data_IF_484881679334
#
_entry.id   IF_484881679334
#
_cell.length_a   1.000
_cell.length_b   1.000
_cell.length_c   1.000
_cell.angle_alpha   90.00
_cell.angle_beta   90.00
_cell.angle_gamma   90.00
#
_symmetry.space_group_name_H-M   'P 1'
#
loop_
_entity.id
_entity.type
_entity.pdbx_description
1 polymer ?
#
# COMPACT_ATOMS: atom_id res chain seq x y z
N UNK A 1 -11.93 -28.94 40.18
CA UNK A 1 -11.13 -29.11 39.87
C UNK A 1 -10.19 -30.31 38.94
N UNK A 2 -10.20 -29.46 37.76
CA UNK A 2 -9.69 -28.72 36.95
C UNK A 2 -9.35 -28.68 35.39
N UNK A 3 -9.87 -28.16 34.57
CA UNK A 3 -9.67 -28.02 33.07
C UNK A 3 -9.13 -27.11 32.63
N UNK A 4 -7.59 -27.55 32.32
CA UNK A 4 -6.57 -27.15 31.51
C UNK A 4 -6.97 -26.18 30.45
N UNK A 5 -6.58 -25.26 30.48
CA UNK A 5 -7.04 -23.92 29.21
C UNK A 5 -6.11 -23.84 28.07
N UNK A 6 -5.83 -24.06 27.12
CA UNK A 6 -4.83 -24.15 25.76
C UNK A 6 -4.46 -22.58 26.06
N UNK A 7 -2.63 -22.72 26.05
CA UNK A 7 -2.05 -21.34 26.12
C UNK A 7 -1.74 -21.22 25.06
N UNK A 8 -1.98 -20.17 24.19
CA UNK A 8 -2.00 -19.90 22.54
C UNK A 8 -0.46 -19.14 23.23
N UNK A 9 0.34 -20.02 22.20
CA UNK A 9 1.81 -19.13 22.04
C UNK A 9 1.91 -18.03 21.07
N UNK A 10 1.90 -17.19 21.44
CA UNK A 10 2.85 -16.23 20.93
C UNK A 10 4.33 -16.03 20.60
N UNK A 11 4.50 -16.43 18.91
CA UNK A 11 5.24 -16.56 18.06
C UNK A 11 6.06 -15.10 17.98
N UNK A 12 6.57 -14.65 19.26
CA UNK A 12 7.39 -13.49 18.51
C UNK A 12 8.62 -13.43 17.70
N UNK A 13 7.96 -13.22 16.34
CA UNK A 13 9.70 -13.34 15.41
C UNK A 13 9.97 -12.14 16.06
N UNK A 14 11.99 -12.57 16.21
CA UNK A 14 13.02 -11.90 16.65
C UNK A 14 12.85 -10.51 15.29
N UNK A 15 13.01 -9.75 15.05
CA UNK A 15 12.92 -8.10 14.22
C UNK A 15 14.56 -8.70 14.32
N UNK A 16 15.67 -8.37 13.04
CA UNK A 16 16.61 -7.82 12.83
C UNK A 16 16.64 -7.16 12.47
N UNK A 17 17.01 -6.05 13.45
CA UNK A 17 17.55 -4.94 13.14
C UNK A 17 18.15 -4.56 11.84
N UNK A 18 18.20 -4.21 10.56
CA UNK A 18 19.24 -3.39 9.88
C UNK A 18 18.82 -1.78 10.05
N UNK A 19 19.75 -1.74 10.19
CA UNK A 19 20.06 0.24 10.32
C UNK A 19 19.80 0.49 8.99
N UNK A 20 19.18 1.15 8.44
CA UNK A 20 18.99 1.74 7.10
C UNK A 20 18.78 3.13 7.44
N UNK A 21 19.83 4.09 7.71
CA UNK A 21 19.71 5.44 7.23
C UNK A 21 18.65 6.22 6.38
N UNK A 22 17.61 6.69 6.93
CA UNK A 22 16.97 7.86 5.52
C UNK A 22 16.77 8.59 5.90
N UNK A 23 17.91 9.10 5.24
CA UNK A 23 17.73 10.83 5.03
C UNK A 23 16.99 11.26 3.69
N UNK A 24 15.63 11.39 4.23
CA UNK A 24 14.73 11.91 3.24
C UNK A 24 14.87 13.64 3.64
N UNK A 25 15.49 14.14 1.96
CA UNK A 25 15.37 15.32 1.96
C UNK A 25 14.40 15.87 1.00
N UNK A 26 13.30 16.19 1.33
CA UNK A 26 12.59 16.67 0.31
C UNK A 26 13.22 17.84 -0.17
N UNK A 27 13.36 17.81 -1.36
CA UNK A 27 13.21 18.61 -2.54
C UNK A 27 12.28 19.19 -3.77
N UNK A 28 11.70 20.23 -3.71
CA UNK A 28 11.29 20.94 -4.04
C UNK A 28 11.35 21.24 -5.29
N UNK A 29 10.33 20.64 -6.30
CA UNK A 29 10.02 20.70 -8.36
C UNK A 29 11.42 21.16 -8.77
N UNK A 30 11.94 21.01 -8.95
CA UNK A 30 12.99 21.28 -10.20
C UNK A 30 12.90 20.66 -11.49
N UNK A 31 11.50 21.08 -12.13
CA UNK A 31 10.93 21.00 -13.36
C UNK A 31 12.10 21.39 -14.56
N UNK A 32 12.97 20.74 -15.72
CA UNK A 32 13.87 21.23 -16.28
C UNK A 32 15.21 20.22 -16.42
N UNK A 33 15.33 19.50 -17.94
CA UNK A 33 17.09 18.94 -18.08
C UNK A 33 17.58 20.70 -18.02
N UNK A 34 18.95 20.56 -16.97
CA UNK A 34 19.89 21.20 -17.08
C UNK A 34 20.84 20.64 -17.71
N UNK A 35 20.74 20.98 -19.14
CA UNK A 35 22.21 20.42 -20.00
C UNK A 35 22.81 21.11 -19.81
N UNK A 36 23.78 20.04 -18.95
CA UNK A 36 24.99 20.74 -18.20
C UNK A 36 25.45 20.16 -20.08
N UNK A 37 26.56 21.25 -20.29
CA UNK A 37 27.51 21.64 -21.74
C UNK A 37 28.22 19.98 -21.13
N UNK A 38 27.78 19.24 -21.90
CA UNK A 38 28.75 17.35 -22.17
C UNK A 38 30.03 17.89 -23.22
N UNK A 39 30.64 18.76 -22.89
CA UNK A 39 32.03 19.02 -23.89
C UNK A 39 33.09 17.98 -23.00
N UNK A 40 33.24 16.90 -23.27
CA UNK A 40 34.49 16.19 -22.50
C UNK A 40 35.64 16.64 -23.02
N UNK A 41 36.95 16.72 -22.51
CA UNK A 41 38.32 17.37 -23.02
C UNK A 41 38.51 16.10 -23.70
N UNK A 42 39.30 16.57 -24.87
CA UNK A 42 39.80 15.92 -25.91
C UNK A 42 41.37 14.89 -25.56
N UNK A 43 41.81 14.10 -26.13
CA UNK A 43 43.06 13.64 -25.94
C UNK A 43 44.13 14.51 -26.29
N UNK A 44 43.83 15.27 -27.42
CA UNK A 44 44.65 16.63 -28.38
C UNK A 44 44.59 18.12 -26.77
N UNK A 45 43.29 18.40 -26.33
CA UNK A 45 43.43 19.30 -25.34
C UNK A 45 44.10 18.87 -23.97
N UNK A 46 43.69 17.71 -23.57
CA UNK A 46 44.75 17.05 -22.33
C UNK A 46 46.08 17.38 -22.78
N UNK A 47 47.03 16.91 -24.19
CA UNK A 47 48.27 16.87 -24.22
C UNK A 47 48.55 18.35 -24.18
N UNK A 48 48.22 19.29 -25.35
CA UNK A 48 48.43 20.61 -25.37
C UNK A 48 48.41 21.17 -24.21
N UNK A 49 47.55 20.93 -23.28
CA UNK A 49 47.46 21.68 -21.89
C UNK A 49 48.58 21.29 -20.76
N UNK A 50 49.56 20.07 -20.63
CA UNK A 50 50.62 19.36 -20.57
C UNK A 50 51.56 20.25 -20.45
N UNK A 51 51.77 20.92 -21.30
CA UNK A 51 52.89 22.20 -21.66
C UNK A 51 53.31 23.30 -20.83
N UNK A 52 51.68 23.09 -20.38
CA UNK A 52 51.68 24.62 -19.36
C UNK A 52 51.72 24.16 -18.14
N UNK A 53 51.92 24.67 -16.89
CA UNK A 53 51.71 24.16 -15.34
C UNK A 53 50.32 24.81 -14.89
N UNK A 54 50.07 25.90 -16.05
CA UNK A 54 48.84 26.75 -15.27
C UNK A 54 47.63 26.18 -16.56
N UNK A 55 47.47 25.62 -17.74
CA UNK A 55 46.67 24.93 -18.30
C UNK A 55 46.31 23.43 -17.65
N UNK A 56 47.83 22.77 -17.29
CA UNK A 56 47.71 21.33 -16.90
C UNK A 56 46.37 21.33 -15.42
N UNK A 57 46.74 22.88 -14.51
CA UNK A 57 46.00 22.75 -13.35
C UNK A 57 44.65 23.22 -13.90
N UNK A 58 44.12 23.97 -14.34
CA UNK A 58 42.87 23.98 -14.95
C UNK A 58 42.22 23.00 -15.71
N UNK A 59 42.69 21.83 -16.37
CA UNK A 59 42.13 20.91 -16.59
C UNK A 59 41.63 20.26 -15.71
N UNK A 60 42.83 19.75 -15.02
CA UNK A 60 42.45 18.87 -13.63
C UNK A 60 41.46 19.43 -12.73
N UNK A 61 41.23 20.48 -12.27
CA UNK A 61 40.02 21.26 -11.91
C UNK A 61 38.91 20.71 -12.65
N UNK A 62 39.13 21.11 -14.26
CA UNK A 62 38.08 20.69 -14.78
C UNK A 62 37.33 19.21 -14.80
N UNK A 63 38.26 18.36 -15.19
CA UNK A 63 38.38 16.66 -14.95
C UNK A 63 37.76 16.17 -13.31
N UNK A 64 38.52 17.21 -12.45
CA UNK A 64 37.70 16.39 -11.26
C UNK A 64 36.24 17.17 -11.17
N UNK A 65 36.07 18.25 -11.33
CA UNK A 65 34.74 18.80 -11.64
C UNK A 65 33.78 17.90 -12.10
N UNK A 66 34.26 17.33 -13.85
CA UNK A 66 33.07 16.68 -14.29
C UNK A 66 33.25 15.01 -13.75
N UNK A 67 34.06 14.32 -12.91
CA UNK A 67 34.17 13.29 -12.29
C UNK A 67 32.94 13.52 -10.95
N UNK A 68 32.95 14.79 -10.23
CA UNK A 68 31.98 14.78 -8.91
C UNK A 68 30.98 14.72 -9.46
N UNK A 69 30.48 15.79 -10.79
CA UNK A 69 29.18 15.79 -11.92
C UNK A 69 28.88 14.41 -11.82
N UNK A 70 29.34 13.76 -12.71
CA UNK A 70 28.88 12.44 -12.64
C UNK A 70 28.73 11.64 -11.73
N UNK A 71 29.47 11.21 -10.82
CA UNK A 71 29.52 10.84 -8.91
C UNK A 71 28.13 11.17 -8.87
N UNK A 72 27.54 12.74 -8.57
CA UNK A 72 26.53 13.32 -8.39
C UNK A 72 25.03 13.04 -9.09
N UNK A 73 25.20 12.68 -10.39
CA UNK A 73 24.16 12.13 -11.27
C UNK A 73 23.90 10.94 -10.92
N UNK A 74 24.91 9.97 -10.79
CA UNK A 74 24.33 8.60 -10.51
C UNK A 74 23.65 8.77 -8.75
N UNK A 75 24.43 9.40 -7.50
CA UNK A 75 23.42 9.26 -6.66
C UNK A 75 22.38 9.44 -6.67
N UNK A 76 22.06 10.96 -7.41
CA UNK A 76 21.14 11.08 -7.53
C UNK A 76 19.77 9.99 -8.28
N UNK A 77 20.64 9.75 -9.37
CA UNK A 77 19.25 8.64 -10.23
C UNK A 77 19.13 7.43 -8.95
N UNK A 78 20.22 7.15 -8.49
CA UNK A 78 20.12 6.17 -7.38
C UNK A 78 19.20 6.59 -6.36
N UNK A 79 18.65 7.54 -5.38
CA UNK A 79 18.04 8.03 -4.67
C UNK A 79 16.52 8.06 -5.18
N UNK A 80 16.65 8.74 -6.09
CA UNK A 80 15.41 8.30 -6.78
C UNK A 80 14.72 7.24 -7.38
N UNK A 81 15.46 6.25 -7.81
CA UNK A 81 15.04 4.84 -7.43
C UNK A 81 14.57 4.17 -6.20
N UNK A 82 15.20 4.19 -5.26
CA UNK A 82 15.04 4.03 -3.84
C UNK A 82 13.41 4.69 -3.38
N UNK A 83 13.35 5.83 -3.58
CA UNK A 83 12.05 6.79 -2.93
C UNK A 83 11.10 5.82 -4.20
N UNK A 84 11.12 5.74 -5.59
CA UNK A 84 10.13 4.97 -6.34
C UNK A 84 10.12 3.76 -6.13
N UNK A 85 11.03 2.95 -5.36
CA UNK A 85 10.87 1.61 -4.95
C UNK A 85 9.72 1.37 -3.64
N UNK A 86 10.42 2.30 -2.27
CA UNK A 86 9.36 2.89 -0.87
C UNK A 86 8.04 3.26 -1.57
N UNK A 87 7.78 4.06 -2.90
CA UNK A 87 6.38 4.28 -3.54
C UNK A 87 5.75 3.19 -3.56
N UNK A 88 6.71 2.34 -4.70
CA UNK A 88 5.81 0.87 -4.81
C UNK A 88 5.44 -0.04 -4.00
N UNK A 89 6.40 -0.21 -2.64
CA UNK A 89 6.17 -0.80 -1.59
C UNK A 89 4.98 -0.58 -0.90
N UNK A 90 4.54 0.80 -0.57
CA UNK A 90 3.73 1.36 -0.30
C UNK A 90 2.48 1.19 -0.83
N UNK A 91 2.08 1.25 -2.32
CA UNK A 91 1.03 1.29 -3.27
C UNK A 91 0.60 -0.25 -3.41
N UNK A 92 1.67 -1.43 -2.50
CA UNK A 92 1.71 -2.90 -3.21
C UNK A 92 1.09 -2.85 -1.68
N UNK A 93 1.26 -2.77 -0.21
CA UNK A 93 0.59 -2.74 0.86
C UNK A 93 -0.96 -2.16 0.87
N UNK A 94 -1.39 -0.50 0.28
CA UNK A 94 -2.62 -0.56 0.00
C UNK A 94 -3.15 -1.06 -0.60
N UNK A 95 -2.95 -1.77 -1.83
CA UNK A 95 -3.58 -2.75 -2.40
C UNK A 95 -4.45 -3.99 -1.66
N UNK A 96 -2.89 -4.54 -0.95
CA UNK A 96 -3.27 -5.85 -0.11
C UNK A 96 -4.34 -5.10 0.95
N UNK A 97 -4.22 -4.27 1.28
CA UNK A 97 -4.72 -3.85 2.64
C UNK A 97 -6.47 -3.60 1.84
N UNK A 98 -6.28 -2.99 0.50
CA UNK A 98 -7.78 -3.19 0.17
C UNK A 98 -8.78 -4.59 -0.69
N UNK A 99 -7.75 -5.18 -0.71
CA UNK A 99 -7.94 -6.41 -1.10
C UNK A 99 -8.95 -7.48 -0.04
N UNK A 100 -8.23 -7.19 1.33
CA UNK A 100 -8.35 -7.74 2.90
C UNK A 100 -9.66 -7.45 2.95
N UNK A 101 -9.85 -5.75 2.77
CA UNK A 101 -11.15 -5.69 3.21
C UNK A 101 -12.12 -5.46 2.66
N UNK A 102 -12.22 -5.76 1.15
CA UNK A 102 -13.14 -6.34 -0.26
C UNK A 102 -13.72 -7.75 0.13
N UNK A 103 -12.60 -8.41 0.54
CA UNK A 103 -13.12 -9.74 0.69
C UNK A 103 -13.63 -10.01 2.21
N UNK A 104 -13.56 -9.45 3.15
CA UNK A 104 -14.08 -9.04 4.23
C UNK A 104 -15.54 -8.66 4.74
N UNK A 105 -15.95 -7.77 3.76
CA UNK A 105 -17.00 -7.08 3.54
C UNK A 105 -17.80 -7.88 2.28
N UNK A 106 -17.61 -8.84 1.05
CA UNK A 106 -17.96 -9.78 0.55
C UNK A 106 -18.46 -11.14 1.35
N UNK A 107 -17.72 -11.59 2.03
CA UNK A 107 -18.33 -12.57 3.05
C UNK A 107 -19.32 -12.15 4.31
N UNK A 108 -19.21 -10.67 4.53
CA UNK A 108 -19.99 -10.07 5.58
C UNK A 108 -21.64 -10.06 4.78
N UNK A 109 -21.81 -9.28 3.34
CA UNK A 109 -22.44 -9.69 2.76
C UNK A 109 -23.46 -10.53 2.48
N UNK A 110 -22.18 -12.03 1.74
CA UNK A 110 -22.65 -12.98 1.48
C UNK A 110 -23.51 -13.57 3.02
N UNK A 111 -22.99 -13.66 3.71
CA UNK A 111 -23.38 -14.08 5.31
C UNK A 111 -25.09 -13.41 5.24
N UNK A 112 -24.94 -12.23 5.66
CA UNK A 112 -26.23 -11.50 6.13
C UNK A 112 -27.57 -11.65 4.77
N UNK A 113 -26.98 -11.97 3.11
CA UNK A 113 -28.05 -12.36 2.39
C UNK A 113 -28.50 -13.66 2.96
N UNK A 114 -27.75 -14.64 2.98
CA UNK A 114 -28.53 -15.60 3.65
C UNK A 114 -29.09 -15.71 4.47
N UNK A 115 -28.56 -14.97 5.50
CA UNK A 115 -29.95 -14.71 6.54
C UNK A 115 -30.91 -13.63 6.64
N UNK A 116 -31.29 -13.09 5.25
CA UNK A 116 -32.35 -12.40 4.94
C UNK A 116 -33.02 -13.26 4.51
N UNK A 117 -32.12 -14.07 2.98
CA UNK A 117 -33.27 -15.21 2.20
C UNK A 117 -33.57 -16.68 3.59
N UNK A 118 -32.99 -16.73 4.18
CA UNK A 118 -33.73 -17.65 5.23
C UNK A 118 -35.30 -17.05 6.13
N UNK A 119 -34.93 -16.03 6.46
CA UNK A 119 -35.93 -15.14 7.12
C UNK A 119 -37.47 -14.97 6.51
N UNK A 120 -36.64 -14.52 4.76
CA UNK A 120 -37.87 -14.58 3.82
C UNK A 120 -38.65 -15.41 3.27
N UNK A 121 -37.87 -16.49 3.64
CA UNK A 121 -38.72 -18.03 3.44
C UNK A 121 -39.18 -18.61 4.56
N UNK A 122 -39.00 -18.13 6.12
CA UNK A 122 -39.94 -18.53 6.78
C UNK A 122 -41.04 -17.69 7.15
N UNK A 123 -40.88 -16.38 6.52
CA UNK A 123 -42.23 -15.14 6.96
C UNK A 123 -43.10 -15.63 5.53
N UNK A 124 -42.53 -16.19 4.55
CA UNK A 124 -43.39 -16.92 3.36
C UNK A 124 -44.10 -17.91 4.15
N UNK A 125 -43.48 -18.97 4.63
CA UNK A 125 -44.27 -20.16 5.38
C UNK A 125 -45.15 -19.60 5.75
N UNK A 126 -44.96 -19.02 6.97
CA UNK A 126 -46.31 -18.38 7.77
C UNK A 126 -47.15 -17.37 6.70
N UNK A 127 -47.06 -17.00 6.27
CA UNK A 127 -47.50 -15.92 5.25
C UNK A 127 -48.88 -17.25 4.90
N UNK A 128 -48.34 -18.53 4.09
CA UNK A 128 -48.65 -19.48 3.13
C UNK A 128 -49.87 -19.91 4.24
N UNK A 129 -49.23 -20.19 5.36
CA UNK A 129 -50.28 -21.27 6.53
C UNK A 129 -51.42 -20.26 7.02
N UNK A 130 -51.15 -18.87 7.60
CA UNK A 130 -52.16 -18.22 7.85
C UNK A 130 -53.04 -17.87 6.71
N UNK A 131 -52.80 -17.66 5.70
CA UNK A 131 -53.62 -17.43 4.23
C UNK A 131 -54.68 -18.37 4.03
N UNK A 132 -54.12 -20.25 4.32
CA UNK A 132 -54.85 -21.00 4.86
C UNK A 132 -55.60 -21.50 5.86
N UNK A 133 -55.37 -20.73 6.88
CA UNK A 133 -56.18 -21.06 8.03
C UNK A 133 -56.53 -19.82 8.49
N UNK A 134 -56.37 -18.96 7.96
CA UNK A 134 -57.61 -17.65 9.00
C UNK A 134 -58.52 -16.43 8.08
N UNK A 135 -58.83 -17.32 6.71
CA UNK A 135 -59.73 -16.44 6.01
C UNK A 135 -61.38 -16.62 5.95
N UNK A 136 -61.75 -18.19 6.04
CA UNK A 136 -63.01 -18.48 5.63
C UNK A 136 -63.39 -19.55 7.05
N UNK A 137 -62.66 -20.59 7.62
CA UNK A 137 -62.92 -21.79 8.01
C UNK A 137 -62.76 -21.31 9.58
N UNK A 138 -62.61 -20.64 10.12
CA UNK A 138 -62.28 -20.39 11.59
C UNK A 138 -63.55 -19.38 11.77
N UNK A 139 -63.95 -18.12 11.45
CA UNK A 139 -64.83 -17.79 11.72
C UNK A 139 -66.37 -18.68 11.54
N UNK A 140 -66.32 -19.58 10.35
CA UNK A 140 -67.71 -20.21 10.14
C UNK A 140 -67.78 -21.51 11.15
N UNK A 141 -66.34 -22.01 11.48
CA UNK A 141 -65.95 -22.46 13.16
C UNK A 141 -66.88 -22.22 13.91
N UNK A 142 -66.48 -20.89 14.05
CA UNK A 142 -66.88 -20.38 15.88
C UNK A 142 -68.63 -19.89 15.81
N UNK A 143 -68.64 -19.50 14.59
CA UNK A 143 -70.23 -19.20 14.09
C UNK A 143 -70.99 -20.74 14.40
N UNK A 144 -70.39 -21.73 13.90
CA UNK A 144 -71.12 -23.46 13.83
C UNK A 144 -70.54 -23.82 15.05
N UNK A 145 -69.26 -23.66 15.95
CA UNK A 145 -69.38 -24.49 17.55
C UNK A 145 -70.49 -23.76 18.50
N UNK A 146 -71.45 -24.75 18.47
CA UNK A 146 -72.41 -24.62 19.26
C UNK A 146 -72.17 -24.80 20.62
N UNK A 147 -73.22 -23.73 21.14
CA UNK A 147 -73.29 -22.03 22.72
C UNK A 147 -72.20 -23.23 24.22
N UNK A 148 -71.61 -24.31 24.03
CA UNK A 148 -70.84 -25.16 24.95
C UNK A 148 -69.65 -24.72 24.70
N UNK A 149 -68.84 -24.33 23.47
CA UNK A 149 -67.37 -24.15 24.22
C UNK A 149 -67.20 -23.28 25.11
N UNK A 150 -66.44 -23.76 26.23
CA UNK A 150 -66.58 -23.07 27.71
C UNK A 150 -65.67 -21.95 26.93
N UNK A 151 -65.95 -20.97 27.86
CA UNK A 151 -65.24 -19.19 27.67
C UNK A 151 -63.59 -19.64 27.58
N UNK A 152 -63.15 -20.61 28.91
CA UNK A 152 -61.56 -20.71 28.73
C UNK A 152 -61.33 -20.81 27.03
N UNK A 153 -62.13 -21.93 26.16
CA UNK A 153 -61.07 -22.39 25.01
C UNK A 153 -61.24 -21.36 24.28
N UNK A 154 -62.01 -20.53 24.47
CA UNK A 154 -62.16 -18.96 23.57
C UNK A 154 -60.55 -18.21 23.94
N UNK A 155 -60.54 -18.14 25.28
CA UNK A 155 -59.50 -17.42 25.69
C UNK A 155 -57.92 -17.86 25.72
N UNK A 156 -58.06 -19.21 25.60
CA UNK A 156 -56.44 -19.79 24.99
C UNK A 156 -56.84 -19.61 23.62
N UNK A 157 -57.52 -19.98 22.96
CA UNK A 157 -57.48 -19.96 21.00
C UNK A 157 -56.53 -17.79 21.13
N UNK A 158 -57.71 -16.91 21.56
CA UNK A 158 -57.29 -15.31 21.70
C UNK A 158 -55.99 -15.53 22.08
N UNK A 159 -55.36 -15.85 23.25
CA UNK A 159 -53.93 -16.01 23.75
C UNK A 159 -52.70 -16.83 22.62
N UNK A 160 -53.36 -17.80 21.70
CA UNK A 160 -52.59 -18.47 20.88
C UNK A 160 -52.25 -17.06 19.67
N UNK A 161 -54.05 -16.96 19.36
CA UNK A 161 -53.51 -15.99 17.72
C UNK A 161 -52.97 -14.69 18.38
N UNK A 162 -53.17 -14.13 19.52
CA UNK A 162 -52.02 -12.93 19.99
C UNK A 162 -50.59 -13.69 19.75
N UNK A 163 -50.04 -14.39 20.63
CA UNK A 163 -48.98 -14.55 20.45
C UNK A 163 -48.37 -15.19 18.89
N UNK A 164 -48.89 -15.70 18.24
CA UNK A 164 -48.37 -16.07 16.90
C UNK A 164 -48.48 -14.72 16.11
N UNK A 165 -49.67 -13.69 16.38
CA UNK A 165 -49.19 -12.43 16.07
C UNK A 165 -48.03 -11.92 16.04
N UNK A 166 -47.65 -11.59 17.46
CA UNK A 166 -46.14 -11.14 18.37
C UNK A 166 -45.31 -11.42 17.81
N UNK A 167 -45.18 -13.14 17.00
CA UNK A 167 -44.11 -13.94 17.07
C UNK A 167 -44.01 -13.21 15.07
N UNK A 168 -45.05 -13.09 14.28
CA UNK A 168 -45.04 -12.92 12.80
C UNK A 168 -44.95 -11.81 12.92
N UNK A 169 -45.39 -10.80 14.06
CA UNK A 169 -44.37 -9.11 13.77
C UNK A 169 -42.80 -8.78 14.08
N UNK A 170 -42.17 -9.62 14.98
CA UNK A 170 -41.10 -9.99 15.08
C UNK A 170 -40.30 -10.37 14.53
N UNK A 171 -40.84 -11.65 13.45
CA UNK A 171 -40.13 -12.10 12.14
C UNK A 171 -39.99 -11.12 11.34
N UNK A 172 -41.02 -10.49 10.89
CA UNK A 172 -41.18 -9.69 9.94
C UNK A 172 -40.30 -8.28 10.25
N UNK A 173 -39.76 -7.93 11.10
CA UNK A 173 -39.25 -6.83 11.36
C UNK A 173 -37.95 -7.19 11.42
N UNK A 174 -37.26 -8.52 12.07
CA UNK A 174 -35.94 -9.10 11.89
C UNK A 174 -35.94 -9.19 10.57
N UNK A 175 -36.86 -9.95 9.74
CA UNK A 175 -36.51 -10.08 8.32
C UNK A 175 -36.07 -8.78 7.11
N UNK A 176 -36.74 -7.72 7.84
CA UNK A 176 -36.72 -5.94 6.91
C UNK A 176 -35.58 -5.59 8.06
N UNK A 177 -34.84 -5.96 8.61
CA UNK A 177 -33.56 -5.50 9.65
C UNK A 177 -32.56 -6.11 8.99
N UNK A 178 -32.61 -7.34 8.38
CA UNK A 178 -31.44 -8.21 8.17
C UNK A 178 -31.11 -7.77 6.56
N UNK A 179 -32.50 -7.65 5.97
CA UNK A 179 -32.91 -7.30 4.29
C UNK A 179 -31.90 -5.92 4.22
N UNK A 180 -32.33 -5.04 5.19
CA UNK A 180 -31.29 -3.62 5.22
C UNK A 180 -29.87 -3.90 5.19
N UNK A 181 -29.55 -4.36 6.28
CA UNK A 181 -28.07 -5.03 6.57
C UNK A 181 -27.72 -5.33 5.43
N UNK A 182 -28.03 -6.60 4.73
CA UNK A 182 -27.90 -7.31 3.53
C UNK A 182 -27.39 -6.03 2.55
N UNK A 183 -28.28 -5.35 2.22
CA UNK A 183 -28.18 -4.27 1.37
C UNK A 183 -27.32 -3.21 1.58
N UNK A 184 -27.04 -2.89 2.67
CA UNK A 184 -25.80 -2.01 3.20
C UNK A 184 -24.80 -2.57 3.19
N UNK A 185 -24.56 -3.82 3.41
CA UNK A 185 -23.01 -4.82 3.27
C UNK A 185 -22.91 -4.90 2.06
N UNK A 186 -23.72 -5.35 1.02
CA UNK A 186 -23.50 -5.74 -0.33
C UNK A 186 -22.87 -4.12 -0.95
N UNK A 187 -23.77 -2.95 -0.77
CA UNK A 187 -22.68 -1.56 -1.40
C UNK A 187 -21.68 -1.61 -0.91
N UNK A 188 -21.18 -1.42 0.59
CA UNK A 188 -20.17 -1.53 1.03
C UNK A 188 -19.21 -2.28 0.09
N UNK A 189 -19.19 -3.93 -0.01
CA UNK A 189 -18.58 -4.35 -0.27
C UNK A 189 -18.12 -4.37 -2.43
N UNK A 190 -19.64 -3.58 -2.80
CA UNK A 190 -18.97 -2.82 -4.13
C UNK A 190 -18.24 -1.94 -4.18
N UNK A 191 -18.58 -1.12 -3.27
CA UNK A 191 -17.81 0.24 -3.03
C UNK A 191 -16.14 -0.32 -2.49
N UNK A 192 -15.96 -1.29 -2.11
CA UNK A 192 -14.92 -1.85 -1.45
C UNK A 192 -13.82 -2.62 -2.67
N UNK A 193 -14.97 -3.12 -3.98
CA UNK A 193 -14.34 -3.63 -4.94
C UNK A 193 -13.43 -2.52 -5.59
N UNK A 194 -14.48 -1.95 -5.43
CA UNK A 194 -14.15 -0.37 -6.97
C UNK A 194 -12.69 0.03 -6.18
N UNK A 195 -12.28 0.69 -5.04
CA UNK A 195 -11.35 0.68 -3.97
C UNK A 195 -10.15 -0.34 -4.10
N UNK A 196 -10.13 -1.47 -4.57
CA UNK A 196 -9.30 -2.28 -4.86
C UNK A 196 -8.79 -2.13 -5.77
N UNK A 197 -9.75 -2.49 -7.38
CA UNK A 197 -9.20 -2.21 -8.45
C UNK A 197 -8.64 -0.66 -8.75
N UNK A 198 -9.23 0.85 -7.80
CA UNK A 198 -8.03 1.70 -8.04
C UNK A 198 -6.91 1.51 -7.67
N UNK A 199 -6.59 0.60 -6.64
CA UNK A 199 -5.41 0.62 -5.80
C UNK A 199 -4.78 -0.33 -6.57
N UNK A 200 -5.06 -1.73 -7.61
CA UNK A 200 -4.85 -2.14 -8.56
C UNK A 200 -3.66 -1.43 -9.58
N UNK A 201 -4.82 -0.50 -10.11
CA UNK A 201 -4.07 0.52 -11.48
C UNK A 201 -3.02 1.39 -10.86
N UNK A 202 -3.19 2.03 -9.31
CA UNK A 202 -2.00 2.64 -8.94
C UNK A 202 -1.01 1.86 -8.46
N UNK A 203 -0.94 0.53 -7.98
CA UNK A 203 0.15 -0.14 -7.62
C UNK A 203 0.43 -0.45 -8.61
N UNK A 204 0.11 -0.83 -10.08
CA UNK A 204 0.76 -1.30 -11.15
C UNK A 204 1.15 0.38 -11.85
N UNK A 205 0.55 1.41 -11.83
CA UNK A 205 1.59 2.67 -12.21
C UNK A 205 2.82 2.97 -11.47
N UNK A 206 2.53 2.91 -9.83
CA UNK A 206 3.86 2.65 -9.28
C UNK A 206 5.08 1.60 -9.62
N UNK A 207 4.57 0.66 -9.99
CA UNK A 207 5.68 -0.55 -10.71
C UNK A 207 6.29 -0.18 -11.56
N UNK A 208 5.66 0.58 -12.82
CA UNK A 208 6.23 0.89 -14.05
C UNK A 208 6.96 2.06 -13.91
N UNK A 209 7.04 2.76 -12.64
CA UNK A 209 7.17 4.20 -12.49
C UNK A 209 8.81 3.90 -12.02
N UNK A 210 8.79 2.50 -10.89
CA UNK A 210 9.98 2.25 -10.13
C UNK A 210 11.19 1.42 -10.88
N UNK A 211 10.53 0.66 -11.99
CA UNK A 211 11.19 0.18 -13.04
C UNK A 211 11.88 0.94 -13.84
N UNK A 212 11.15 1.75 -14.52
CA UNK A 212 11.73 3.41 -15.22
C UNK A 212 13.09 3.94 -14.21
N UNK A 213 12.64 4.04 -12.81
CA UNK A 213 13.65 4.69 -12.21
C UNK A 213 15.17 3.81 -12.40
N UNK A 214 14.69 2.91 -11.74
CA UNK A 214 15.91 1.54 -11.51
C UNK A 214 16.54 1.22 -12.92
N UNK A 215 16.33 1.60 -13.88
CA UNK A 215 16.88 1.38 -15.49
C UNK A 215 17.25 2.92 -15.68
N UNK A 216 17.07 3.66 -14.87
CA UNK A 216 17.94 5.25 -15.14
C UNK A 216 18.90 5.21 -14.44
N UNK A 217 18.57 4.74 -13.10
CA UNK A 217 19.82 4.45 -12.38
C UNK A 217 20.99 3.34 -12.60
N UNK A 218 20.46 2.10 -13.02
CA UNK A 218 21.16 1.43 -14.03
C UNK A 218 22.24 1.94 -14.93
N UNK A 219 21.60 2.92 -15.90
CA UNK A 219 22.55 3.38 -17.14
C UNK A 219 23.65 5.22 -16.90
N UNK A 220 22.81 5.66 -15.61
CA UNK A 220 23.63 6.29 -14.82
C UNK A 220 25.11 5.93 -14.46
N UNK A 221 24.72 4.96 -13.84
CA UNK A 221 25.78 4.39 -13.26
C UNK A 221 27.11 3.74 -14.38
N UNK A 222 26.37 3.52 -15.40
CA UNK A 222 26.93 2.36 -16.55
C UNK A 222 27.84 3.60 -16.96
N UNK A 223 27.29 4.90 -17.29
CA UNK A 223 27.61 6.30 -17.66
C UNK A 223 28.93 6.51 -17.33
N UNK A 224 28.74 7.04 -15.72
CA UNK A 224 29.35 7.22 -14.84
C UNK A 224 30.54 6.56 -15.24
N UNK A 225 30.63 4.97 -14.84
CA UNK A 225 31.49 3.95 -14.83
C UNK A 225 32.50 4.48 -16.17
N UNK A 226 31.86 4.30 -17.08
CA UNK A 226 32.76 4.71 -18.71
C UNK A 226 33.47 5.71 -18.50
N UNK A 227 32.76 6.83 -17.90
CA UNK A 227 33.05 8.02 -18.64
C UNK A 227 34.36 8.12 -17.41
N UNK A 228 34.45 7.94 -16.17
CA UNK A 228 35.18 8.36 -14.91
C UNK A 228 36.38 7.59 -15.43
N UNK A 229 36.26 5.97 -16.05
CA UNK A 229 37.63 5.46 -16.40
C UNK A 229 38.22 6.41 -17.24
N UNK A 230 37.68 6.77 -18.39
CA UNK A 230 38.48 7.99 -19.48
C UNK A 230 39.32 9.19 -18.78
N UNK A 231 38.19 9.97 -17.84
CA UNK A 231 38.67 11.04 -17.20
C UNK A 231 39.96 10.88 -16.18
N UNK A 232 39.98 9.60 -15.35
CA UNK A 232 41.18 9.15 -14.50
C UNK A 232 42.12 8.89 -15.39
N UNK A 233 42.22 8.22 -16.78
CA UNK A 233 43.12 7.73 -17.43
C UNK A 233 43.65 9.31 -18.28
N UNK A 234 42.89 10.43 -18.35
CA UNK A 234 43.27 11.35 -18.78
C UNK A 234 44.23 12.38 -17.67
N UNK A 235 43.69 12.22 -16.14
CA UNK A 235 44.38 12.76 -14.84
C UNK A 235 45.68 12.29 -14.93
N UNK A 236 45.94 10.94 -14.88
CA UNK A 236 46.99 10.33 -14.69
C UNK A 236 48.02 10.57 -15.89
N UNK A 237 48.12 10.86 -17.16
CA UNK A 237 48.93 11.78 -18.31
C UNK A 237 49.27 13.34 -17.74
N UNK A 238 48.44 14.06 -16.97
CA UNK A 238 48.44 15.10 -16.99
C UNK A 238 49.33 15.47 -15.86
N UNK A 239 49.19 14.62 -14.42
CA UNK A 239 49.90 14.44 -13.28
C UNK A 239 51.07 13.58 -13.72
N UNK A 240 51.68 12.63 -14.28
CA UNK A 240 52.57 11.71 -14.88
C UNK A 240 52.36 10.54 -13.58
N UNK A 241 50.85 9.91 -13.08
CA UNK A 241 50.81 9.30 -12.08
C UNK A 241 49.50 8.01 -12.86
N UNK A 242 49.33 7.21 -12.22
CA UNK A 242 48.58 5.71 -12.49
C UNK A 242 47.50 6.35 -12.51
N UNK A 243 46.18 5.81 -13.45
CA UNK A 243 44.63 5.71 -13.41
C UNK A 243 44.25 4.96 -12.18
N UNK A 244 44.86 4.58 -12.00
CA UNK A 244 44.61 3.78 -10.42
C UNK A 244 44.55 4.76 -8.96
N UNK A 245 46.44 5.21 -8.97
CA UNK A 245 46.52 6.12 -7.65
C UNK A 245 45.57 7.17 -7.98
N UNK A 246 45.08 8.06 -9.07
CA UNK A 246 43.56 9.07 -9.04
C UNK A 246 42.63 8.51 -8.74
N UNK A 247 42.22 7.45 -8.93
CA UNK A 247 40.88 7.36 -8.63
C UNK A 247 40.56 6.53 -7.10
N UNK A 248 41.80 5.84 -6.50
CA UNK A 248 41.47 5.89 -5.30
C UNK A 248 41.44 7.17 -4.85
N UNK A 249 42.63 8.13 -4.68
CA UNK A 249 42.48 9.47 -4.35
C UNK A 249 41.09 10.05 -4.20
N UNK A 250 40.27 10.19 -5.70
CA UNK A 250 39.12 10.44 -5.49
C UNK A 250 38.15 10.40 -4.75
N UNK A 251 37.92 8.74 -4.73
CA UNK A 251 36.82 7.97 -4.32
C UNK A 251 37.35 7.73 -2.58
N UNK A 252 38.46 8.44 -1.96
CA UNK A 252 38.97 9.02 -0.78
C UNK A 252 38.55 10.12 -0.09
N UNK A 253 38.29 10.84 -0.98
CA UNK A 253 38.00 12.40 -1.26
C UNK A 253 36.50 12.48 -0.38
N UNK A 254 35.88 11.84 -1.58
CA UNK A 254 34.30 11.38 -2.00
C UNK A 254 34.04 10.84 -0.49
N UNK A 255 34.82 9.89 0.11
CA UNK A 255 34.18 8.97 1.30
C UNK A 255 34.54 10.04 2.41
N UNK A 256 35.63 10.43 2.49
CA UNK A 256 35.81 12.11 3.85
C UNK A 256 34.84 13.39 4.05
N UNK A 257 34.55 13.70 2.69
CA UNK A 257 33.17 14.66 2.25
C UNK A 257 32.04 13.88 2.85
N UNK A 258 31.80 12.66 2.67
CA UNK A 258 30.49 12.09 2.85
C UNK A 258 30.45 11.76 5.16
N UNK A 259 31.96 11.30 5.31
CA UNK A 259 31.99 11.28 6.40
C UNK A 259 32.29 12.91 7.66
N UNK A 260 32.33 13.85 6.71
CA UNK A 260 32.24 15.27 7.31
C UNK A 260 30.94 16.04 7.52
N UNK A 261 29.89 15.54 6.78
CA UNK A 261 28.76 15.60 6.79
C UNK A 261 28.31 15.51 7.80
N UNK A 262 27.75 16.35 9.05
CA UNK A 262 27.34 16.24 10.55
C UNK A 262 26.21 15.26 10.11
N UNK A 263 25.77 14.10 10.81
CA UNK A 263 24.73 13.29 11.11
C UNK A 263 23.71 14.48 11.85
N UNK A 264 22.72 15.19 11.04
CA UNK A 264 21.92 16.07 11.95
C UNK A 264 21.57 15.41 13.16
N UNK A 265 21.48 16.02 14.51
CA UNK A 265 21.05 15.35 15.56
C UNK A 265 19.64 14.97 15.56
N UNK A 266 19.31 13.94 15.15
CA UNK A 266 18.21 13.69 15.52
C UNK A 266 18.14 12.86 17.00
N UNK A 267 18.28 13.77 17.88
CA UNK A 267 17.65 14.16 19.71
C UNK A 267 16.84 14.94 19.86
N UNK A 268 15.38 14.60 20.20
CA UNK A 268 15.18 15.34 21.16
C UNK A 268 13.65 14.93 20.91
N UNK A 269 12.82 14.22 21.68
CA UNK A 269 11.53 14.27 21.80
C UNK A 269 10.73 12.94 22.78
N UNK A 270 11.26 12.37 23.70
CA UNK A 270 10.45 11.41 24.69
C UNK A 270 9.96 12.47 25.61
N UNK A 271 8.87 13.18 25.87
CA UNK A 271 8.31 13.51 27.09
C UNK A 271 6.74 13.92 27.13
N UNK A 272 6.12 12.90 27.71
CA UNK A 272 4.76 13.30 27.85
C UNK A 272 3.97 12.15 27.58
#
# INVERSE_FOLDING_TARGET
MSREGVRVRRVLTRSAAVGVLVASLVTAEVTGPAVAETTYPSWDEVAAAKANASSAQAQVDRINGLLAGLQSSANTAADAAIQRAAELDAAQAALQAAAQKATDLASQAATATSAADTLRKQSGTLAAQLSRGGGSDVSVRLFLSDSTATTDSLLYQLGAVSKLAERSNALLQRATAQRNLASSLSTQAAAAQTVRQQRDADAKKAYDTAASAKAAADAALADQQTRADTLYAQLASLKNTQASVERQYAEGEAARKAAEQPASTGGGGGSG
#
